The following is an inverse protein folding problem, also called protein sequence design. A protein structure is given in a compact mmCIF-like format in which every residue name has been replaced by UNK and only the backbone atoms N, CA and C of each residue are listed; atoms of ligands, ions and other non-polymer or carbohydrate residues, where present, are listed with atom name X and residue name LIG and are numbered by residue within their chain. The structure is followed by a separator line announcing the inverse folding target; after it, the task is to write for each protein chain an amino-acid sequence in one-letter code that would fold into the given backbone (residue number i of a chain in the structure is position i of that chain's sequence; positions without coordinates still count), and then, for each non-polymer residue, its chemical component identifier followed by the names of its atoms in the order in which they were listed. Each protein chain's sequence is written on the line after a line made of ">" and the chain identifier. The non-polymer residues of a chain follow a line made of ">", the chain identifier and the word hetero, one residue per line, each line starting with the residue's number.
data_IF_297258847851
#
_entry.id   IF_297258847851
#
_cell.length_a   1.000
_cell.length_b   1.000
_cell.length_c   1.000
_cell.angle_alpha   90.00
_cell.angle_beta   90.00
_cell.angle_gamma   90.00
#
_symmetry.space_group_name_H-M   'P 1'
#
loop_
_entity.id
_entity.type
_entity.pdbx_description
1 polymer ?
#
# COMPACT_ATOMS: atom_id res chain seq x y z
N UNK A 1 -13.98 2.94 22.97
CA UNK A 1 -14.47 2.28 21.56
C UNK A 1 -14.00 3.08 20.49
N UNK A 2 -14.75 4.28 19.93
CA UNK A 2 -14.12 4.96 18.76
C UNK A 2 -13.31 6.24 18.98
N UNK A 3 -12.79 6.45 20.55
CA UNK A 3 -11.20 7.33 20.45
C UNK A 3 -10.23 6.09 20.58
N UNK A 4 -10.50 5.20 21.08
CA UNK A 4 -9.25 3.97 21.04
C UNK A 4 -8.59 3.23 19.71
N UNK A 5 -9.64 3.71 18.72
CA UNK A 5 -9.56 3.04 17.59
C UNK A 5 -8.88 3.93 17.07
N UNK A 6 -9.47 5.50 16.67
CA UNK A 6 -8.91 6.36 16.06
C UNK A 6 -7.61 6.72 16.34
N UNK A 7 -7.29 6.33 17.72
CA UNK A 7 -5.79 6.98 19.16
C UNK A 7 -4.89 5.54 18.44
N UNK A 8 -5.17 4.40 18.08
CA UNK A 8 -4.35 3.31 17.77
C UNK A 8 -4.31 2.89 16.00
N UNK A 9 -4.94 3.93 15.24
CA UNK A 9 -5.44 4.27 14.17
C UNK A 9 -3.66 5.44 13.67
N UNK A 10 -3.80 6.60 14.49
CA UNK A 10 -3.34 7.70 14.87
C UNK A 10 -2.00 7.04 14.89
N UNK A 11 -1.27 5.76 16.34
CA UNK A 11 -0.49 5.97 16.41
C UNK A 11 0.48 4.81 16.08
N UNK A 12 -0.36 3.96 14.83
CA UNK A 12 -0.02 3.06 13.93
C UNK A 12 0.57 4.12 12.71
N UNK A 13 -0.04 4.90 11.97
CA UNK A 13 0.33 6.02 11.01
C UNK A 13 1.67 6.68 11.90
N UNK A 14 2.06 7.55 12.99
CA UNK A 14 2.88 7.86 13.64
C UNK A 14 4.15 6.93 13.50
N UNK A 15 3.82 5.79 14.08
CA UNK A 15 5.46 4.58 13.99
C UNK A 15 5.38 4.13 12.34
N UNK A 16 4.46 4.79 11.80
CA UNK A 16 4.42 4.17 9.77
C UNK A 16 5.60 5.46 9.61
N UNK A 17 5.60 6.53 9.47
CA UNK A 17 6.13 7.73 9.37
C UNK A 17 7.99 7.80 9.87
N UNK A 18 7.65 7.12 11.03
CA UNK A 18 8.87 6.86 12.32
C UNK A 18 9.76 6.03 11.16
N UNK A 19 8.86 4.83 11.60
CA UNK A 19 9.93 3.62 10.45
C UNK A 19 10.41 4.01 9.15
N UNK A 20 9.85 4.84 8.49
CA UNK A 20 10.28 5.31 7.26
C UNK A 20 11.40 6.17 6.80
N UNK A 21 11.59 7.05 8.47
CA UNK A 21 13.14 7.93 8.69
C UNK A 21 14.12 6.85 9.11
N UNK A 22 14.22 5.47 9.47
CA UNK A 22 15.26 4.69 9.80
C UNK A 22 15.74 4.08 8.93
N UNK A 23 16.75 4.63 8.06
CA UNK A 23 17.35 3.75 7.07
C UNK A 23 18.16 2.83 7.34
N UNK A 24 17.73 1.63 7.44
CA UNK A 24 19.16 0.56 7.25
C UNK A 24 19.07 -0.32 6.09
N UNK A 25 19.37 -0.56 5.00
CA UNK A 25 19.60 -1.24 4.10
C UNK A 25 19.05 -2.55 4.34
N UNK A 26 18.24 -2.90 4.71
CA UNK A 26 17.60 -4.56 5.35
C UNK A 26 17.29 -5.48 3.79
N UNK A 27 17.95 -6.29 3.44
CA UNK A 27 17.05 -7.12 2.29
C UNK A 27 16.59 -7.67 3.29
N UNK A 28 14.94 -8.11 2.78
CA UNK A 28 14.27 -9.18 3.36
C UNK A 28 14.81 -10.89 3.02
N UNK A 29 15.19 -11.25 3.64
CA UNK A 29 15.37 -13.07 3.53
C UNK A 29 13.93 -13.65 3.63
N UNK A 30 13.86 -13.73 2.29
CA UNK A 30 12.21 -14.96 2.08
C UNK A 30 11.96 -15.52 2.09
N UNK A 31 12.10 -16.37 3.47
CA UNK A 31 11.83 -17.91 3.51
C UNK A 31 10.06 -18.54 3.52
N UNK A 32 9.09 -17.91 3.77
CA UNK A 32 8.14 -18.06 3.35
C UNK A 32 7.16 -17.15 2.71
N UNK A 33 6.14 -17.42 1.80
CA UNK A 33 5.40 -16.38 1.23
C UNK A 33 4.07 -16.95 1.42
N UNK A 34 3.03 -16.11 1.97
CA UNK A 34 1.84 -16.25 1.74
C UNK A 34 1.24 -15.89 0.50
N UNK A 35 0.12 -16.82 0.30
CA UNK A 35 -0.82 -16.37 -0.91
C UNK A 35 -2.11 -16.86 -0.75
N UNK A 36 -2.98 -16.69 -1.62
CA UNK A 36 -4.41 -17.23 -1.41
C UNK A 36 -4.90 -18.22 -3.08
N UNK A 37 -4.71 -19.17 -3.54
CA UNK A 37 -5.04 -19.83 -4.39
C UNK A 37 -6.66 -19.87 -4.44
N UNK A 38 -7.07 -20.37 -3.21
CA UNK A 38 -8.66 -20.42 -3.28
C UNK A 38 -9.57 -19.03 -3.54
N UNK A 39 -8.76 -17.87 -4.28
CA UNK A 39 -9.96 -17.10 -4.74
C UNK A 39 -9.19 -16.50 -6.24
N UNK A 40 -8.17 -17.13 -6.78
CA UNK A 40 -7.80 -17.12 -7.98
C UNK A 40 -5.92 -18.16 -7.96
N UNK A 41 -6.06 -19.40 -9.15
CA UNK A 41 -5.45 -19.91 -9.00
C UNK A 41 -4.26 -19.29 -9.53
N UNK A 42 -4.33 -18.03 -10.51
CA UNK A 42 -3.29 -17.61 -10.74
C UNK A 42 -2.25 -16.90 -9.45
N UNK A 43 -3.19 -16.86 -8.17
CA UNK A 43 -2.21 -16.36 -7.01
C UNK A 43 -1.53 -16.83 -6.60
N UNK A 44 -1.08 -18.17 -6.80
CA UNK A 44 -0.13 -19.30 -6.80
C UNK A 44 1.31 -19.41 -7.76
N UNK A 45 0.69 -18.98 -8.82
CA UNK A 45 1.46 -18.74 -10.18
C UNK A 45 2.36 -17.62 -10.00
N UNK A 46 1.89 -16.28 -9.81
CA UNK A 46 2.08 -14.91 -9.10
C UNK A 46 3.32 -15.14 -8.03
N UNK A 47 2.60 -15.53 -6.86
CA UNK A 47 3.55 -16.00 -5.37
C UNK A 47 5.34 -16.55 -5.80
N UNK A 48 4.87 -17.54 -7.08
CA UNK A 48 6.14 -18.20 -7.45
C UNK A 48 7.34 -17.46 -8.50
N UNK A 49 6.98 -16.46 -8.54
CA UNK A 49 7.97 -15.35 -9.08
C UNK A 49 8.64 -14.31 -7.71
N UNK A 50 8.16 -14.48 -6.94
CA UNK A 50 8.70 -13.73 -5.81
C UNK A 50 10.04 -13.81 -5.33
N UNK A 51 10.32 -15.31 -5.25
CA UNK A 51 11.97 -15.76 -4.49
C UNK A 51 12.17 -17.34 -4.78
N UNK A 52 13.12 -17.70 -5.31
CA UNK A 52 13.65 -19.12 -5.38
C UNK A 52 14.20 -19.72 -4.46
N UNK A 53 13.04 -21.12 -4.04
CA UNK A 53 13.68 -21.71 -2.49
C UNK A 53 12.60 -21.39 -2.06
N UNK A 54 11.45 -20.08 -1.75
CA UNK A 54 11.22 -19.75 -0.61
C UNK A 54 10.00 -20.94 -0.44
N UNK A 55 9.01 -21.32 0.59
CA UNK A 55 8.02 -22.21 1.26
C UNK A 55 7.11 -21.45 0.83
N UNK A 56 5.82 -21.73 -0.16
CA UNK A 56 4.78 -20.98 -0.28
C UNK A 56 3.75 -21.82 0.42
N UNK A 57 2.75 -20.68 1.01
CA UNK A 57 1.87 -21.44 1.99
C UNK A 57 0.36 -20.49 1.66
N UNK A 58 -0.25 -21.46 1.38
CA UNK A 58 -1.59 -21.53 0.69
C UNK A 58 -2.84 -20.81 1.74
N UNK A 59 -3.52 -19.79 1.74
CA UNK A 59 -4.39 -19.31 3.01
C UNK A 59 -5.70 -19.12 1.92
N UNK A 60 -6.66 -19.43 3.07
CA UNK A 60 -8.25 -19.48 2.24
C UNK A 60 -8.83 -18.16 2.03
N UNK A 61 -8.57 -17.20 2.17
CA UNK A 61 -8.95 -15.89 1.90
C UNK A 61 -7.97 -14.80 2.27
N UNK A 62 -7.89 -13.50 1.18
CA UNK A 62 -6.81 -13.04 1.45
C UNK A 62 -6.56 -12.34 3.09
N UNK A 63 -7.47 -11.72 4.22
CA UNK A 63 -7.82 -11.98 5.45
C UNK A 63 -6.39 -12.60 6.05
N UNK A 64 -6.48 -13.74 6.22
CA UNK A 64 -5.54 -14.94 6.51
C UNK A 64 -4.30 -14.79 5.57
N UNK A 65 -4.38 -14.69 4.50
CA UNK A 65 -2.80 -14.22 3.84
C UNK A 65 -2.28 -12.75 4.52
N UNK A 66 -2.99 -12.20 4.57
CA UNK A 66 -2.17 -10.83 5.02
C UNK A 66 -2.08 -11.06 6.65
N UNK A 67 -2.82 -11.69 7.59
CA UNK A 67 -2.46 -12.44 8.90
C UNK A 67 -1.33 -13.10 8.99
N UNK A 68 -1.57 -13.96 8.17
CA UNK A 68 0.17 -14.62 8.11
C UNK A 68 1.70 -14.18 8.67
N UNK A 69 1.66 -12.71 7.76
CA UNK A 69 2.79 -11.89 7.62
C UNK A 69 2.57 -11.09 8.93
N UNK A 70 1.51 -10.75 9.36
CA UNK A 70 1.22 -10.01 10.90
C UNK A 70 1.53 -10.76 12.32
N UNK A 71 1.30 -12.25 12.31
CA UNK A 71 1.43 -12.92 13.08
C UNK A 71 3.05 -13.28 12.93
N UNK A 72 3.59 -13.63 11.52
CA UNK A 72 5.45 -13.55 11.79
C UNK A 72 5.41 -15.30 10.97
N UNK A 73 3.86 -15.54 10.46
CA UNK A 73 4.46 -17.05 9.97
C UNK A 73 4.79 -17.19 8.49
N UNK A 74 4.37 -16.14 8.22
CA UNK A 74 5.08 -15.79 7.07
C UNK A 74 6.02 -14.26 6.79
N UNK A 75 7.28 -14.18 5.86
CA UNK A 75 7.91 -13.12 5.50
C UNK A 75 6.87 -11.96 5.11
N UNK A 76 6.67 -12.31 3.69
CA UNK A 76 6.03 -11.64 3.09
C UNK A 76 4.28 -12.30 2.28
N UNK A 77 3.51 -11.37 2.00
CA UNK A 77 2.18 -11.95 1.52
C UNK A 77 2.07 -11.29 -0.11
N UNK A 78 1.84 -11.90 -0.75
CA UNK A 78 0.98 -11.49 -2.71
C UNK A 78 -0.09 -11.50 -2.41
N UNK A 79 -0.41 -10.42 -2.60
CA UNK A 79 -1.92 -10.38 -3.06
C UNK A 79 -2.00 -9.62 -4.20
N UNK A 80 -3.42 -9.40 -5.20
CA UNK A 80 -3.45 -8.81 -5.94
C UNK A 80 -4.38 -7.68 -5.79
N UNK A 81 -4.31 -6.25 -6.28
CA UNK A 81 -5.05 -5.33 -5.89
C UNK A 81 -5.44 -5.04 -7.11
N UNK A 82 -4.98 -5.28 -8.32
CA UNK A 82 -5.44 -4.27 -9.13
C UNK A 82 -5.92 -5.52 -10.39
N UNK A 83 -6.74 -5.17 -11.66
CA UNK A 83 -7.07 -6.07 -12.36
C UNK A 83 -7.28 -5.23 -14.24
N UNK A 84 -6.35 -5.64 -14.76
CA UNK A 84 -7.12 -4.67 -16.42
C UNK A 84 -8.39 -4.32 -16.73
N UNK A 85 -8.94 -6.17 -16.62
CA UNK A 85 -10.52 -5.68 -16.85
C UNK A 85 -11.41 -4.84 -15.57
N UNK A 86 -11.35 -5.58 -14.51
CA UNK A 86 -12.23 -5.77 -13.88
C UNK A 86 -12.33 -4.56 -12.41
N UNK A 87 -10.95 -4.16 -12.70
CA UNK A 87 -10.27 -2.89 -11.90
C UNK A 87 -9.58 -3.03 -10.44
N UNK A 88 -10.20 -2.39 -9.30
CA UNK A 88 -9.52 -2.95 -8.33
C UNK A 88 -9.95 -3.95 -7.40
N UNK A 89 -9.21 -4.60 -6.58
CA UNK A 89 -9.61 -5.63 -5.76
C UNK A 89 -9.89 -4.91 -4.34
N UNK A 90 -11.18 -4.66 -4.01
CA UNK A 90 -12.17 -3.36 -3.50
C UNK A 90 -11.23 -3.68 -1.27
N UNK A 91 -11.10 -5.24 -1.62
CA UNK A 91 -11.03 -6.08 -0.15
C UNK A 91 -9.53 -5.95 0.24
N UNK A 92 -8.92 -5.97 -0.61
CA UNK A 92 -7.23 -5.55 -0.77
C UNK A 92 -7.03 -4.38 -0.29
N UNK A 93 -7.47 -4.20 -1.05
CA UNK A 93 -7.48 -2.37 -0.74
C UNK A 93 -8.03 -1.77 0.92
N UNK A 94 -9.12 -2.86 1.15
CA UNK A 94 -9.23 -2.19 2.55
C UNK A 94 -8.11 -2.78 3.17
N UNK A 95 -7.55 -3.72 3.22
CA UNK A 95 -6.29 -4.45 4.16
C UNK A 95 -5.52 -3.28 3.93
N UNK A 96 -4.87 -2.86 2.98
CA UNK A 96 -3.92 -2.08 3.14
C UNK A 96 -4.26 -0.34 3.93
N UNK A 97 -5.48 0.06 3.93
CA UNK A 97 -5.75 1.02 4.53
C UNK A 97 -5.92 0.28 5.94
N UNK A 98 -6.25 -0.61 6.70
CA UNK A 98 -6.96 -1.16 8.20
C UNK A 98 -5.46 -1.45 8.36
N UNK A 99 -4.64 -2.42 7.95
CA UNK A 99 -3.52 -3.29 8.44
C UNK A 99 -2.22 -2.13 8.56
N UNK A 100 -1.09 -2.69 9.01
CA UNK A 100 0.33 -2.89 9.43
C UNK A 100 1.09 -1.88 8.34
N UNK A 101 1.15 -3.34 7.18
CA UNK A 101 1.79 -4.05 6.19
C UNK A 101 2.08 -2.86 5.51
N UNK A 102 3.68 -2.94 4.93
CA UNK A 102 4.18 -2.05 3.98
C UNK A 102 4.06 -2.94 2.36
N UNK A 103 3.77 -1.98 1.26
CA UNK A 103 3.89 -2.76 -0.01
C UNK A 103 5.36 -2.33 -0.40
N UNK A 104 6.11 -3.31 -0.59
CA UNK A 104 7.61 -3.20 -0.76
C UNK A 104 8.15 -3.78 -2.03
N UNK A 105 7.45 -4.01 -2.60
CA UNK A 105 7.29 -4.35 -4.40
C UNK A 105 5.89 -4.94 -4.82
N UNK A 106 5.55 -4.09 -5.95
CA UNK A 106 4.61 -3.67 -7.38
C UNK A 106 5.18 -4.88 -8.49
N UNK A 107 4.19 -6.11 -9.02
CA UNK A 107 4.56 -6.40 -10.73
C UNK A 107 3.07 -7.04 -11.43
N UNK A 108 3.39 -6.75 -12.34
CA UNK A 108 2.66 -7.55 -13.33
C UNK A 108 2.37 -8.55 -13.81
N UNK A 109 1.49 -9.38 -13.27
CA UNK A 109 1.04 -11.06 -14.04
C UNK A 109 0.33 -10.85 -15.04
N UNK A 110 0.44 -11.40 -16.03
CA UNK A 110 -0.13 -11.84 -17.51
C UNK A 110 -0.23 -12.55 -17.44
N UNK A 111 -2.26 -12.92 -17.32
CA UNK A 111 -3.05 -14.02 -17.54
C UNK A 111 -3.09 -14.86 -18.68
N UNK A 112 -2.75 -14.29 -19.58
CA UNK A 112 -3.46 -14.61 -20.79
C UNK A 112 -4.71 -13.99 -21.14
N UNK A 113 -5.27 -14.13 -20.08
CA UNK A 113 -7.06 -13.16 -20.39
C UNK A 113 -6.79 -11.69 -19.88
N UNK A 114 -6.31 -11.56 -18.87
CA UNK A 114 -6.12 -10.12 -18.70
C UNK A 114 -4.39 -9.83 -17.52
N UNK A 115 -4.61 -8.74 -17.66
CA UNK A 115 -2.85 -8.41 -16.55
C UNK A 115 -3.46 -7.87 -15.22
N UNK A 116 -3.22 -8.74 -14.25
CA UNK A 116 -3.27 -8.46 -13.01
C UNK A 116 -1.81 -7.78 -12.25
N UNK A 117 -2.27 -6.32 -11.17
CA UNK A 117 -1.03 -6.30 -10.38
C UNK A 117 -0.65 -6.64 -9.01
N UNK A 118 0.08 -7.26 -8.60
CA UNK A 118 0.14 -7.65 -7.56
C UNK A 118 1.16 -6.99 -6.53
N UNK A 119 0.81 -6.81 -5.00
CA UNK A 119 1.56 -6.06 -4.02
C UNK A 119 2.26 -7.50 -3.15
N UNK A 120 3.34 -6.89 -2.80
CA UNK A 120 3.94 -8.04 -2.28
C UNK A 120 4.75 -7.37 -1.05
N UNK A 121 3.69 -7.68 0.10
CA UNK A 121 3.45 -6.77 1.44
C UNK A 121 4.47 -7.35 2.61
N UNK A 122 4.86 -6.69 3.49
CA UNK A 122 6.00 -7.36 4.93
C UNK A 122 5.77 -6.24 5.52
N UNK A 123 6.14 -6.62 6.98
CA UNK A 123 6.17 -6.03 8.51
C UNK A 123 6.64 -4.53 7.97
N UNK A 124 7.94 -4.95 7.79
CA UNK A 124 9.41 -3.82 7.46
C UNK A 124 9.29 -3.32 5.84
N UNK A 125 9.07 -2.14 6.31
CA UNK A 125 9.35 -1.39 4.30
C UNK A 125 11.09 -1.68 4.40
N UNK A 126 11.71 -2.58 3.46
CA UNK A 126 12.71 -1.95 2.86
C UNK A 126 12.52 -1.09 2.13
N UNK A 127 13.25 0.27 2.66
CA UNK A 127 13.63 0.91 1.62
C UNK A 127 14.58 0.91 0.45
N UNK A 128 13.60 0.11 -0.50
CA UNK A 128 14.03 -0.02 -1.90
C UNK A 128 14.83 1.30 -2.05
N UNK A 129 15.91 1.19 -3.06
CA UNK A 129 17.12 2.16 -3.41
C UNK A 129 16.26 3.08 -4.36
N UNK A 130 16.52 4.14 -4.38
CA UNK A 130 15.77 5.27 -5.22
C UNK A 130 16.36 5.34 -6.13
N UNK A 131 15.85 4.35 -6.59
CA UNK A 131 15.88 4.23 -8.20
C UNK A 131 15.22 5.01 -9.37
N UNK A 132 15.78 5.72 -10.75
CA UNK A 132 14.94 6.11 -11.50
C UNK A 132 13.95 5.80 -11.79
N UNK A 133 12.50 6.56 -11.33
CA UNK A 133 11.31 5.56 -11.89
C UNK A 133 10.03 4.70 -10.49
N UNK A 134 11.10 5.13 -9.43
CA UNK A 134 10.30 4.54 -8.33
C UNK A 134 8.60 4.96 -8.56
N UNK A 135 7.65 4.94 -7.79
CA UNK A 135 6.55 5.08 -7.14
C UNK A 135 6.41 5.10 -5.38
N UNK A 136 5.33 5.20 -5.11
CA UNK A 136 5.09 5.54 -3.56
C UNK A 136 3.29 5.36 -4.01
N UNK A 137 2.85 4.66 -2.63
CA UNK A 137 1.30 4.62 -2.82
C UNK A 137 0.78 5.11 -1.40
N UNK A 138 -0.06 6.03 -1.24
CA UNK A 138 -0.15 6.83 -0.14
C UNK A 138 -1.96 6.45 0.26
N UNK A 139 -2.61 6.49 1.34
CA UNK A 139 -4.36 6.70 1.65
C UNK A 139 -4.18 7.51 2.69
N UNK A 140 -4.87 8.78 2.24
CA UNK A 140 -5.35 9.61 2.86
C UNK A 140 -6.63 10.02 3.32
N UNK A 141 -7.48 10.74 4.38
CA UNK A 141 -9.07 11.31 4.15
C UNK A 141 -8.40 12.84 4.32
N UNK A 142 -9.84 13.53 4.07
CA UNK A 142 -10.08 15.09 3.99
C UNK A 142 -11.33 15.25 4.47
N UNK A 143 -11.60 16.48 5.38
CA UNK A 143 -13.06 17.00 5.62
C UNK A 143 -13.58 16.84 4.73
N UNK A 144 -15.19 16.57 4.22
CA UNK A 144 -16.23 16.92 3.76
C UNK A 144 -16.65 18.28 3.43
N UNK A 145 -16.03 18.61 2.80
CA UNK A 145 -16.35 20.39 2.68
C UNK A 145 -16.00 20.55 1.44
N UNK A 146 -16.23 21.86 0.77
CA UNK A 146 -16.00 22.21 -0.18
C UNK A 146 -14.77 21.97 -0.98
N UNK A 147 -14.15 21.88 -1.58
CA UNK A 147 -12.63 21.97 -1.76
C UNK A 147 -11.64 21.51 -1.21
N UNK A 148 -11.51 20.78 -0.57
CA UNK A 148 -10.78 19.77 0.49
C UNK A 148 -9.76 19.15 -0.35
N UNK A 149 -10.63 18.03 -1.03
CA UNK A 149 -9.77 16.79 -1.74
C UNK A 149 -9.43 17.83 -2.92
N UNK A 150 -9.65 19.16 -3.53
CA UNK A 150 -8.95 19.68 -4.70
C UNK A 150 -7.19 20.45 -4.04
N UNK A 151 -7.68 20.52 -2.36
CA UNK A 151 -6.65 21.54 -1.98
C UNK A 151 -5.30 19.87 -1.49
N UNK A 152 -5.75 18.47 -1.20
CA UNK A 152 -4.76 17.81 -0.95
C UNK A 152 -3.93 17.17 -2.40
N UNK A 153 -5.27 17.23 -3.55
CA UNK A 153 -4.25 16.84 -5.31
C UNK A 153 -3.19 17.72 -5.54
N UNK A 154 -3.99 19.32 -5.19
CA UNK A 154 -2.88 20.24 -5.66
C UNK A 154 -1.52 20.63 -4.78
N UNK A 155 -1.56 19.99 -3.32
CA UNK A 155 -0.62 19.41 -2.91
C UNK A 155 0.52 18.68 -3.41
N UNK A 156 0.13 17.68 -4.04
CA UNK A 156 0.66 16.75 -4.74
C UNK A 156 0.97 17.01 -5.91
N UNK A 157 0.46 17.75 -7.44
CA UNK A 157 0.79 18.62 -8.35
C UNK A 157 1.52 19.57 -8.18
N UNK A 158 1.44 20.34 -7.32
CA UNK A 158 2.36 21.58 -7.18
C UNK A 158 3.68 21.29 -6.90
N UNK A 159 4.23 20.29 -6.33
CA UNK A 159 5.68 20.06 -6.04
C UNK A 159 6.10 18.72 -6.96
N UNK A 160 5.41 18.67 -8.53
CA UNK A 160 5.70 17.88 -9.85
C UNK A 160 5.30 16.50 -9.47
N UNK A 161 4.23 16.07 -8.79
CA UNK A 161 4.28 14.50 -8.29
C UNK A 161 3.61 13.97 -9.12
N UNK A 162 3.41 13.16 -10.26
CA UNK A 162 2.31 13.04 -11.25
C UNK A 162 1.30 11.69 -10.80
N UNK A 163 0.05 12.14 -10.61
CA UNK A 163 -0.73 11.16 -9.84
C UNK A 163 -0.99 9.85 -11.19
N UNK A 164 -1.11 9.03 -10.78
CA UNK A 164 -0.85 7.85 -11.59
C UNK A 164 -2.72 7.66 -11.69
N UNK A 165 -3.17 7.14 -10.71
CA UNK A 165 -4.55 6.27 -10.27
C UNK A 165 -4.43 7.40 -8.65
N UNK A 166 -6.42 7.79 -8.54
CA UNK A 166 -6.61 8.19 -7.13
C UNK A 166 -8.39 7.40 -6.98
N UNK A 167 -8.41 7.15 -6.51
CA UNK A 167 -9.42 5.84 -6.12
C UNK A 167 -10.16 5.97 -4.56
N UNK A 168 -11.23 6.10 -4.58
CA UNK A 168 -12.00 6.44 -3.07
C UNK A 168 -13.13 5.30 -2.32
N UNK A 169 -12.59 5.33 -1.47
CA UNK A 169 -13.50 4.10 -0.74
C UNK A 169 -14.36 4.52 0.17
N UNK A 170 -15.60 3.85 0.77
CA UNK A 170 -16.52 5.24 2.41
C UNK A 170 -16.02 4.37 3.49
N UNK A 171 -15.21 5.54 4.41
CA UNK A 171 -15.26 4.84 5.75
C UNK A 171 -16.28 4.06 6.42
N UNK A 172 -16.25 2.80 6.95
CA UNK A 172 -17.31 2.37 7.31
C UNK A 172 -17.91 2.60 8.87
N UNK A 173 -16.96 3.83 8.97
CA UNK A 173 -16.80 3.76 10.54
C UNK A 173 -17.63 5.72 10.74
N UNK A 174 -18.31 5.75 9.72
CA UNK A 174 -18.09 7.45 9.64
C UNK A 174 -19.03 7.65 8.39
N UNK A 175 -20.76 8.32 8.54
CA UNK A 175 -21.45 7.81 7.90
C UNK A 175 -20.76 9.60 6.82
N UNK A 176 -20.95 9.01 5.39
CA UNK A 176 -20.05 9.99 4.40
C UNK A 176 -19.11 10.28 4.51
N UNK A 177 -17.81 9.60 5.24
CA UNK A 177 -16.93 9.33 5.04
C UNK A 177 -16.08 8.67 3.75
N UNK A 178 -15.10 9.52 3.51
CA UNK A 178 -14.31 8.58 2.26
C UNK A 178 -12.41 8.72 2.69
N UNK A 179 -11.84 7.43 1.97
CA UNK A 179 -10.88 7.62 2.11
C UNK A 179 -10.12 7.08 0.41
N UNK A 180 -9.30 8.05 0.70
CA UNK A 180 -8.30 7.85 -1.06
C UNK A 180 -6.96 7.78 -1.18
N UNK A 181 -7.32 6.48 -1.81
CA UNK A 181 -6.16 6.22 -2.38
C UNK A 181 -5.21 6.75 -3.32
N UNK A 182 -3.99 6.88 -3.42
CA UNK A 182 -3.11 7.47 -4.77
C UNK A 182 -1.70 7.31 -4.51
N UNK A 183 -1.63 6.75 -6.04
CA UNK A 183 -0.12 6.21 -6.54
C UNK A 183 0.29 7.40 -7.31
N UNK A 184 1.48 7.33 -6.79
CA UNK A 184 2.16 8.21 -7.47
C UNK A 184 3.93 8.15 -7.88
N UNK A 185 4.11 8.49 -9.32
CA UNK A 185 5.35 8.70 -9.50
C UNK A 185 6.45 9.33 -9.03
N UNK A 186 7.55 9.04 -8.41
CA UNK A 186 8.66 9.83 -8.34
C UNK A 186 9.12 8.99 -6.87
N UNK A 187 9.76 9.98 -5.77
CA UNK A 187 10.45 9.70 -4.71
C UNK A 187 10.15 10.87 -3.55
N UNK A 188 8.88 10.27 -2.85
CA UNK A 188 8.42 10.95 -1.94
C UNK A 188 9.63 11.65 -0.53
N UNK A 189 10.76 10.56 -0.40
CA UNK A 189 11.81 10.74 0.12
C UNK A 189 12.60 11.85 -0.10
N UNK A 190 12.68 12.82 -1.40
CA UNK A 190 13.44 14.05 -2.12
C UNK A 190 12.86 14.91 -1.23
N UNK A 191 13.55 15.75 -1.32
CA UNK A 191 13.33 17.03 -0.57
C UNK A 191 11.91 17.65 -1.04
N UNK A 192 11.97 17.40 -2.34
CA UNK A 192 10.35 18.26 -3.00
C UNK A 192 9.18 17.36 -2.06
N UNK A 193 9.66 15.81 -2.27
CA UNK A 193 8.45 14.75 -1.70
C UNK A 193 8.21 15.14 -0.04
N UNK A 194 9.57 15.45 0.86
CA UNK A 194 9.22 15.67 1.70
C UNK A 194 8.23 16.82 1.74
N UNK A 195 8.26 17.96 1.22
CA UNK A 195 7.47 19.59 1.41
C UNK A 195 5.87 19.05 0.94
N UNK A 196 5.85 18.38 -0.04
CA UNK A 196 4.69 17.44 -0.81
C UNK A 196 3.91 17.00 0.62
N UNK A 197 4.68 16.18 1.51
CA UNK A 197 3.87 15.34 2.47
C UNK A 197 3.84 16.41 3.47
N UNK A 198 4.65 17.27 4.11
CA UNK A 198 4.04 18.36 4.71
C UNK A 198 3.01 19.23 4.17
N UNK A 199 2.67 19.36 3.13
CA UNK A 199 1.78 20.34 2.54
C UNK A 199 0.18 19.33 2.41
N UNK A 200 0.36 17.94 2.33
CA UNK A 200 -0.53 17.35 2.46
C UNK A 200 -1.04 17.07 3.88
N UNK A 201 0.30 16.65 5.06
CA UNK A 201 -0.66 16.81 6.21
C UNK A 201 -1.44 18.10 6.69
N UNK A 202 -0.86 19.17 6.61
CA UNK A 202 -1.75 20.35 6.74
C UNK A 202 -3.32 20.62 6.12
N UNK A 203 -3.47 19.36 4.80
CA UNK A 203 -4.66 19.78 3.83
C UNK A 203 -5.56 18.55 4.61
N UNK A 204 -5.33 17.65 4.77
CA UNK A 204 -5.70 15.89 4.96
C UNK A 204 -5.69 15.83 6.77
N UNK A 205 -6.98 14.88 7.32
CA UNK A 205 -7.12 14.96 8.58
C UNK A 205 -6.28 13.53 8.84
N UNK A 206 -6.02 12.76 8.22
CA UNK A 206 -5.56 11.47 7.88
C UNK A 206 -4.52 11.49 6.46
N UNK A 207 -3.31 10.60 7.19
CA UNK A 207 -2.24 10.30 5.91
C UNK A 207 -1.42 8.92 6.07
N UNK A 208 -1.72 8.20 5.41
CA UNK A 208 -1.12 6.99 5.66
C UNK A 208 0.22 6.58 4.57
N UNK A 209 1.64 6.25 4.29
CA UNK A 209 2.30 5.43 3.77
C UNK A 209 1.86 4.25 3.67
N UNK A 210 1.56 3.52 2.11
CA UNK A 210 1.14 2.10 1.78
C UNK A 210 2.73 1.08 1.39
N UNK A 211 3.32 2.45 1.02
CA UNK A 211 4.47 2.08 0.59
C UNK A 211 5.73 2.40 -0.87
N UNK A 212 6.61 2.04 -1.03
CA UNK A 212 7.29 2.53 -2.03
C UNK A 212 8.12 1.33 -2.71
N UNK A 213 7.94 1.29 -4.28
CA UNK A 213 8.36 0.45 -5.40
C UNK A 213 9.08 1.12 -6.15
N UNK A 214 9.34 -0.13 -7.24
CA UNK A 214 10.01 0.27 -8.50
C UNK A 214 8.73 0.51 -9.54
N UNK A 215 8.66 1.38 -10.54
CA UNK A 215 7.94 1.34 -11.89
C UNK A 215 7.79 0.21 -12.70
N UNK A 216 9.04 -0.22 -12.72
CA UNK A 216 8.91 -1.27 -14.05
C UNK A 216 8.58 -2.99 -13.22
#
# INVERSE_FOLDING_TARGET
>A
MKKDLIKNILTAWENGIERSNKVENKTIDIKRIAYCAGMDPEDYKAASTIANGAARIDFSNYDKTYEAVVSGDCDVCVLPFERSRSGKVTHVMDLFYQGDLSIVKVFKWDTGEEVVRYAVLAKDANETAHEDGSRFMMIFTVLNVQGSLVKAINAISSHGFNIRFLHTRPLTTEEWGYYFYVECDGDDTSEEGKKMIADLKAVCETLKFVGRYPAK
#
